data_IF_045884214548
#
_entry.id   IF_045884214548
#
_cell.length_a   1.000
_cell.length_b   1.000
_cell.length_c   1.000
_cell.angle_alpha   90.00
_cell.angle_beta   90.00
_cell.angle_gamma   90.00
#
_symmetry.space_group_name_H-M   'P 1'
#
loop_
_entity.id
_entity.type
_entity.pdbx_description
1 polymer ?
#
# COMPACT_ATOMS: atom_id res chain seq x y z
N UNK A 1 -3.25 -11.31 8.75
CA UNK A 1 -4.40 -12.24 9.22
C UNK A 1 -5.19 -11.18 9.92
N UNK A 2 -7.00 -11.07 10.46
CA UNK A 2 -7.55 -10.35 11.41
C UNK A 2 -7.83 -10.85 12.30
N UNK A 3 -7.78 -10.02 13.63
CA UNK A 3 -7.54 -10.29 14.66
C UNK A 3 -9.32 -10.44 15.30
N UNK A 4 -10.03 -11.47 15.25
CA UNK A 4 -11.31 -11.71 15.77
C UNK A 4 -12.05 -10.77 16.57
N UNK A 5 -13.33 -9.43 16.27
CA UNK A 5 -13.81 -9.30 17.44
C UNK A 5 -12.81 -7.92 17.94
N UNK A 6 -11.42 -7.21 17.15
CA UNK A 6 -10.92 -6.42 17.71
C UNK A 6 -11.67 -5.02 17.52
N UNK A 7 -12.30 -4.85 16.37
CA UNK A 7 -13.11 -3.56 16.61
C UNK A 7 -13.98 -3.50 17.32
N UNK A 8 -14.94 -4.12 17.72
CA UNK A 8 -15.68 -4.44 19.24
C UNK A 8 -14.92 -3.99 20.28
N UNK A 9 -13.68 -3.73 20.68
CA UNK A 9 -12.72 -3.17 21.62
C UNK A 9 -11.92 -2.16 21.32
N UNK A 10 -11.86 -1.97 19.91
CA UNK A 10 -11.60 -0.47 20.10
C UNK A 10 -12.07 0.62 19.12
N UNK A 11 -13.48 0.34 18.97
CA UNK A 11 -14.52 1.35 17.78
C UNK A 11 -14.18 1.56 16.32
N UNK A 12 -14.67 2.04 15.72
CA UNK A 12 -14.85 2.31 14.58
C UNK A 12 -13.21 3.17 14.26
N UNK A 13 -12.73 3.42 14.54
CA UNK A 13 -11.80 4.83 14.21
C UNK A 13 -12.61 5.43 13.68
N UNK A 14 -11.25 7.20 13.21
CA UNK A 14 -11.74 8.31 13.14
C UNK A 14 -11.78 8.08 11.61
N UNK A 15 -13.01 8.73 10.84
CA UNK A 15 -12.60 9.56 9.63
C UNK A 15 -12.25 10.53 9.11
N UNK A 16 -11.34 10.50 8.50
CA UNK A 16 -10.51 12.30 8.59
C UNK A 16 -10.43 12.29 6.88
N UNK A 17 -10.64 13.60 6.16
CA UNK A 17 -10.26 13.95 4.83
C UNK A 17 -9.01 13.92 4.93
N UNK A 18 -8.45 13.24 3.81
CA UNK A 18 -6.71 13.41 3.48
C UNK A 18 -6.29 14.52 2.85
N UNK A 19 -7.07 15.50 2.74
CA UNK A 19 -6.50 16.66 2.53
C UNK A 19 -6.92 17.23 3.60
N UNK A 20 -7.92 17.06 4.67
CA UNK A 20 -7.39 17.64 6.06
C UNK A 20 -6.17 17.14 6.98
N UNK A 21 -6.22 16.23 6.23
CA UNK A 21 -5.13 15.82 7.29
C UNK A 21 -3.73 15.97 6.81
N UNK A 22 -3.15 16.33 5.52
CA UNK A 22 -2.10 16.24 4.58
C UNK A 22 -1.49 18.01 5.26
N UNK A 23 -2.78 18.93 4.89
CA UNK A 23 -2.98 20.48 5.37
C UNK A 23 -2.73 20.78 6.97
N UNK A 24 -3.44 19.85 8.13
CA UNK A 24 -2.95 20.19 9.23
C UNK A 24 -1.62 19.53 9.73
N UNK A 25 -1.09 18.80 8.93
CA UNK A 25 0.17 18.54 9.32
C UNK A 25 1.63 19.20 8.80
N UNK A 26 1.23 20.02 7.54
CA UNK A 26 1.97 20.58 7.09
C UNK A 26 2.00 21.98 7.56
N UNK A 27 0.44 22.63 8.17
CA UNK A 27 0.75 23.94 8.96
C UNK A 27 1.43 23.31 10.52
N UNK A 28 1.27 22.34 11.18
CA UNK A 28 1.90 22.00 12.24
C UNK A 28 3.41 21.55 12.11
N UNK A 29 3.63 20.89 11.24
CA UNK A 29 5.16 20.57 10.91
C UNK A 29 6.21 20.94 10.33
N UNK A 30 4.95 21.90 9.18
CA UNK A 30 6.18 22.45 8.01
C UNK A 30 6.43 21.21 6.80
N UNK A 31 6.70 20.79 6.88
CA UNK A 31 6.55 19.52 5.94
C UNK A 31 5.25 18.67 5.25
N UNK A 32 5.76 17.96 4.07
CA UNK A 32 4.78 17.10 3.84
C UNK A 32 4.57 15.59 4.80
N UNK A 33 3.35 15.19 4.72
CA UNK A 33 2.85 14.55 4.94
C UNK A 33 3.31 12.99 4.78
N UNK A 34 4.21 11.97 4.87
CA UNK A 34 5.05 11.01 5.05
C UNK A 34 4.02 9.48 5.36
N UNK A 35 4.13 9.07 4.59
CA UNK A 35 2.60 7.48 4.57
C UNK A 35 3.33 6.19 3.98
N UNK A 36 3.87 5.42 5.11
CA UNK A 36 4.43 3.99 4.32
C UNK A 36 3.16 3.14 3.83
N UNK A 37 3.31 2.61 2.40
CA UNK A 37 2.23 1.48 2.47
C UNK A 37 2.52 0.18 1.93
N UNK A 38 1.68 -0.77 3.01
CA UNK A 38 1.75 -1.89 2.58
C UNK A 38 1.14 -2.27 0.97
N UNK A 39 1.91 -2.74 0.26
CA UNK A 39 1.83 -2.64 -0.91
C UNK A 39 0.76 -4.10 -1.22
N UNK A 40 0.92 -4.73 -0.49
CA UNK A 40 0.29 -6.11 -0.73
C UNK A 40 -1.75 -5.69 -0.65
N UNK A 41 -1.48 -4.85 0.70
CA UNK A 41 -2.97 -4.08 0.98
C UNK A 41 -3.44 -3.59 0.03
N UNK A 42 -2.99 -2.70 -0.64
CA UNK A 42 -3.27 -1.78 -2.25
C UNK A 42 -4.08 -2.42 -3.21
N UNK A 43 -3.25 -3.50 -3.79
CA UNK A 43 -3.55 -4.68 -4.43
C UNK A 43 -4.53 -5.68 -4.30
N UNK A 44 -4.78 -6.05 -3.37
CA UNK A 44 -5.72 -7.28 -3.27
C UNK A 44 -6.98 -6.71 -2.52
N UNK A 45 -6.84 -5.04 -2.32
CA UNK A 45 -8.17 -4.41 -1.99
C UNK A 45 -8.52 -3.59 -2.86
N UNK A 46 -8.30 -3.59 -4.40
CA UNK A 46 -8.49 -2.79 -5.60
C UNK A 46 -9.78 -3.13 -6.03
N UNK A 47 -9.24 -4.04 -6.57
CA UNK A 47 -9.94 -4.66 -7.76
C UNK A 47 -10.49 -6.31 -7.60
N UNK A 48 -11.85 -6.67 -7.88
CA UNK A 48 -11.97 -8.00 -7.82
C UNK A 48 -11.39 -8.76 -8.47
N UNK A 49 -11.08 -10.47 -8.58
CA UNK A 49 -10.46 -10.86 -9.81
C UNK A 49 -11.27 -11.34 -10.56
N UNK A 50 -13.00 -11.15 -10.47
CA UNK A 50 -14.17 -10.93 -11.59
C UNK A 50 -13.66 -9.53 -12.59
N UNK A 51 -13.87 -8.52 -11.81
CA UNK A 51 -13.37 -7.22 -12.39
C UNK A 51 -12.29 -7.21 -13.22
N UNK A 52 -11.26 -7.45 -12.82
CA UNK A 52 -9.77 -7.68 -13.70
C UNK A 52 -10.22 -8.51 -14.93
N UNK A 53 -10.69 -9.57 -14.90
CA UNK A 53 -10.85 -10.10 -15.88
C UNK A 53 -12.21 -9.80 -16.94
N UNK A 54 -13.16 -8.99 -16.12
CA UNK A 54 -13.96 -8.50 -17.40
C UNK A 54 -13.16 -7.01 -18.12
N UNK A 55 -12.17 -6.81 -17.16
CA UNK A 55 -11.56 -5.69 -17.70
C UNK A 55 -10.36 -6.30 -19.20
N UNK A 56 -10.45 -7.12 -18.84
CA UNK A 56 -9.71 -7.80 -19.87
C UNK A 56 -9.90 -8.31 -21.13
N UNK A 57 -10.97 -8.70 -20.75
CA UNK A 57 -12.03 -9.76 -21.92
C UNK A 57 -12.21 -8.45 -22.94
N UNK A 58 -12.28 -7.15 -22.55
CA UNK A 58 -12.48 -5.65 -23.35
C UNK A 58 -11.41 -5.49 -23.73
N UNK A 59 -10.43 -5.58 -23.11
CA UNK A 59 -8.48 -5.04 -23.15
C UNK A 59 -7.71 -5.71 -22.75
N UNK A 60 -7.23 -6.95 -23.68
CA UNK A 60 -6.35 -8.03 -23.03
C UNK A 60 -4.96 -7.51 -22.46
N UNK A 61 -4.32 -6.57 -23.41
CA UNK A 61 -3.43 -5.81 -22.21
C UNK A 61 -3.41 -4.80 -21.47
N UNK A 62 -4.43 -5.16 -20.68
CA UNK A 62 -4.48 -4.03 -19.75
C UNK A 62 -4.25 -3.99 -18.68
N UNK A 63 -3.74 -3.56 -17.59
CA UNK A 63 -2.73 -3.88 -16.04
C UNK A 63 -3.98 -3.10 -15.29
N UNK A 64 -4.82 -3.35 -15.19
CA UNK A 64 -6.15 -2.74 -14.33
C UNK A 64 -5.46 -2.56 -12.83
N UNK A 65 -4.99 -3.45 -12.21
CA UNK A 65 -4.38 -3.19 -10.80
C UNK A 65 -3.74 -1.98 -10.58
N UNK A 66 -2.29 -1.77 -11.70
CA UNK A 66 -1.58 -1.23 -11.72
C UNK A 66 -2.09 0.39 -11.81
N UNK A 67 -3.18 0.18 -12.83
CA UNK A 67 -3.68 1.53 -13.04
C UNK A 67 -4.56 2.21 -12.20
N UNK A 68 -5.29 1.57 -11.16
CA UNK A 68 -5.71 2.15 -10.01
C UNK A 68 -5.37 1.92 -9.01
N UNK A 69 -3.54 1.33 -9.09
CA UNK A 69 -2.65 2.12 -7.81
C UNK A 69 -2.30 3.45 -8.49
N UNK A 70 -1.94 3.32 -9.87
CA UNK A 70 -1.52 4.61 -10.58
C UNK A 70 -2.53 6.07 -9.68
N UNK A 71 -3.98 5.88 -10.15
CA UNK A 71 -4.51 7.34 -10.07
C UNK A 71 -4.51 7.30 -8.55
N UNK A 72 -4.44 6.28 -7.26
CA UNK A 72 -4.54 6.49 -5.79
C UNK A 72 -3.07 7.12 -5.62
N UNK A 73 -1.70 6.84 -6.55
CA UNK A 73 -1.08 7.62 -6.10
C UNK A 73 -1.33 9.31 -6.74
N UNK A 74 -1.42 9.32 -7.48
CA UNK A 74 -1.37 10.80 -8.47
C UNK A 74 -2.65 11.20 -7.24
N UNK A 75 -3.21 11.03 -6.80
CA UNK A 75 -4.30 11.39 -5.63
C UNK A 75 -3.37 12.22 -4.52
N UNK A 76 -3.00 11.08 -4.13
CA UNK A 76 -2.22 11.51 -3.07
C UNK A 76 -0.81 12.45 -2.93
N UNK A 77 -0.02 12.38 -4.38
CA UNK A 77 0.90 13.46 -4.56
C UNK A 77 0.25 14.81 -4.64
N UNK A 78 -1.10 15.01 -5.64
CA UNK A 78 -1.94 16.27 -5.43
C UNK A 78 -2.01 17.09 -4.28
N UNK A 79 -2.13 15.95 -3.00
CA UNK A 79 -2.61 16.40 -1.51
C UNK A 79 -1.10 16.41 -0.73
N UNK A 80 -0.12 16.51 -1.58
CA UNK A 80 0.85 16.95 -1.16
C UNK A 80 1.80 15.68 -0.05
N UNK A 81 1.05 14.25 -0.30
CA UNK A 81 1.97 13.32 0.74
C UNK A 81 3.10 12.94 0.18
N UNK A 82 3.71 12.48 0.87
CA UNK A 82 5.26 11.37 0.21
C UNK A 82 4.74 10.17 0.92
N UNK A 83 5.09 9.30 -0.67
CA UNK A 83 4.86 8.00 -0.16
C UNK A 83 5.96 7.06 -0.21
N UNK A 84 5.99 5.73 0.82
CA UNK A 84 6.95 5.02 0.92
C UNK A 84 6.32 3.48 0.77
N UNK A 85 6.27 2.57 -0.79
CA UNK A 85 6.04 1.66 -0.51
C UNK A 85 6.25 0.67 -0.35
N UNK A 86 6.13 -0.45 0.83
CA UNK A 86 6.81 -1.48 1.43
C UNK A 86 6.14 -2.54 0.57
N UNK A 87 7.29 -3.88 0.00
CA UNK A 87 6.44 -4.62 -0.33
C UNK A 87 7.12 -5.86 0.40
N UNK A 88 6.77 -7.10 0.68
CA UNK A 88 6.65 -8.57 1.48
C UNK A 88 8.22 -8.63 0.96
N UNK A 89 8.85 -9.08 1.70
CA UNK A 89 10.37 -10.05 2.14
C UNK A 89 10.48 -11.27 1.99
N UNK A 90 11.46 -11.67 1.67
CA UNK A 90 12.05 -13.29 1.51
C UNK A 90 11.76 -13.72 3.01
N UNK A 91 11.52 -13.20 3.82
CA UNK A 91 11.58 -13.64 6.29
C UNK A 91 10.07 -13.87 5.79
N UNK A 92 9.30 -13.76 5.26
CA UNK A 92 8.03 -14.21 5.08
C UNK A 92 7.28 -15.18 5.71
N UNK A 93 6.80 -15.21 7.09
CA UNK A 93 6.49 -16.64 7.60
C UNK A 93 5.19 -17.21 6.74
N UNK A 94 5.32 -18.64 6.17
CA UNK A 94 4.16 -19.49 5.75
C UNK A 94 3.14 -19.37 6.18
N UNK A 95 1.92 -18.46 5.37
CA UNK A 95 0.33 -19.22 6.18
C UNK A 95 -0.02 -20.18 6.06
N UNK A 96 0.21 -20.70 7.31
CA UNK A 96 -0.67 -22.28 7.66
C UNK A 96 -2.29 -22.20 6.80
N UNK A 97 -2.05 -23.71 6.29
CA UNK A 97 -3.62 -23.50 5.06
C UNK A 97 -3.68 -23.30 4.06
N UNK A 98 -3.11 -22.48 3.69
CA UNK A 98 -2.96 -21.88 1.85
C UNK A 98 -1.65 -23.15 1.42
N UNK A 99 -2.11 -24.12 0.48
CA UNK A 99 -1.12 -24.46 -0.31
C UNK A 99 -1.19 -23.17 -1.41
N UNK A 100 -0.25 -21.98 -1.46
CA UNK A 100 -0.44 -20.58 -1.96
C UNK A 100 0.37 -19.74 -1.33
N UNK A 101 1.27 -20.24 -0.25
CA UNK A 101 2.46 -18.65 -0.38
C UNK A 101 3.10 -18.28 -1.76
N UNK A 102 2.51 -18.31 -2.42
CA UNK A 102 3.53 -18.35 -4.25
C UNK A 102 4.84 -17.59 -3.64
N UNK A 103 5.58 -17.86 -4.35
CA UNK A 103 7.05 -17.18 -4.25
C UNK A 103 6.26 -15.57 -4.81
N UNK A 104 6.83 -15.02 -4.22
CA UNK A 104 6.97 -13.45 -4.88
C UNK A 104 7.04 -13.56 -5.91
N UNK A 105 6.20 -12.99 -6.85
CA UNK A 105 6.12 -12.79 -8.30
C UNK A 105 6.81 -11.28 -9.09
N UNK A 106 7.87 -11.78 -9.16
CA UNK A 106 8.64 -10.74 -9.24
C UNK A 106 8.76 -9.59 -10.63
N UNK A 107 7.96 -10.81 -11.28
CA UNK A 107 7.71 -9.81 -12.83
C UNK A 107 6.57 -9.70 -12.95
N UNK A 108 5.24 -9.81 -11.69
CA UNK A 108 4.44 -8.95 -11.61
C UNK A 108 4.65 -7.80 -10.83
N UNK A 109 5.61 -7.65 -9.62
CA UNK A 109 5.68 -6.74 -9.33
C UNK A 109 6.94 -5.99 -10.16
N UNK A 110 7.21 -6.23 -11.45
CA UNK A 110 7.94 -5.17 -12.30
C UNK A 110 7.48 -3.90 -12.72
N UNK A 111 5.95 -4.13 -13.29
CA UNK A 111 5.51 -2.87 -13.95
C UNK A 111 4.88 -1.90 -12.60
N UNK A 112 4.43 -2.30 -11.77
CA UNK A 112 4.36 -1.60 -10.18
C UNK A 112 5.62 -0.57 -9.70
N UNK A 113 6.95 -1.61 -9.66
CA UNK A 113 8.34 -0.93 -9.10
C UNK A 113 8.62 0.19 -10.54
N UNK A 114 8.46 -0.45 -11.71
CA UNK A 114 8.87 0.81 -12.64
C UNK A 114 8.13 1.76 -12.57
N UNK A 115 6.71 1.85 -12.45
CA UNK A 115 6.02 2.72 -12.09
C UNK A 115 6.61 3.95 -11.10
N UNK A 116 6.88 3.48 -9.62
CA UNK A 116 6.90 4.13 -9.37
C UNK A 116 7.99 4.73 -8.70
N UNK A 117 9.76 4.29 -9.66
CA UNK A 117 10.55 4.88 -9.89
C UNK A 117 10.22 6.10 -10.99
N UNK A 118 9.50 5.53 -11.91
CA UNK A 118 8.78 7.13 -13.23
C UNK A 118 8.16 8.34 -12.35
N UNK A 119 7.22 7.92 -11.06
CA UNK A 119 6.79 8.77 -10.47
C UNK A 119 7.68 9.60 -9.37
N UNK A 120 8.78 9.04 -9.00
CA UNK A 120 10.03 8.94 -7.84
C UNK A 120 9.30 9.03 -6.73
N UNK A 121 8.32 8.17 -6.72
CA UNK A 121 7.99 7.31 -5.34
C UNK A 121 9.22 6.50 -4.71
N UNK A 122 9.12 6.58 -3.55
CA UNK A 122 10.27 5.68 -3.30
C UNK A 122 9.37 4.32 -2.30
N UNK A 123 10.56 3.23 -2.96
CA UNK A 123 9.94 1.93 -2.46
C UNK A 123 11.15 0.85 -1.36
N UNK A 124 10.67 0.26 -0.76
CA UNK A 124 11.28 -0.90 0.13
C UNK A 124 10.92 -2.22 -0.08
N UNK A 125 12.00 -3.19 0.29
CA UNK A 125 11.50 -4.16 0.51
C UNK A 125 11.95 -4.79 2.23
N UNK A 126 10.82 -5.51 2.32
CA UNK A 126 11.07 -5.50 4.02
C UNK A 126 11.70 -7.15 3.97
N UNK A 127 12.41 -7.33 5.16
CA UNK A 127 13.25 -8.29 5.22
C UNK A 127 12.08 -9.72 5.48
N UNK A 128 11.02 -9.31 6.27
CA UNK A 128 9.68 -10.21 6.07
C UNK A 128 8.36 -9.58 5.60
N UNK A 129 7.50 -9.15 6.83
CA UNK A 129 6.31 -9.28 6.13
C UNK A 129 5.99 -7.23 6.15
N UNK A 130 5.61 -6.95 5.31
CA UNK A 130 5.57 -5.49 4.72
C UNK A 130 4.55 -4.46 5.62
N UNK A 131 3.06 -5.41 6.36
CA UNK A 131 2.99 -4.51 7.90
C UNK A 131 3.78 -4.25 8.63
N UNK A 132 4.70 -5.17 9.23
CA UNK A 132 6.00 -5.33 9.70
C UNK A 132 6.55 -4.11 9.96
N UNK A 133 7.09 -4.19 8.83
CA UNK A 133 8.13 -3.25 8.47
C UNK A 133 7.68 -1.44 8.04
N UNK A 134 6.18 -1.84 8.20
CA UNK A 134 5.63 -0.32 7.90
C UNK A 134 5.59 0.31 9.39
N UNK A 135 5.61 -0.28 10.51
CA UNK A 135 4.82 -0.47 11.44
C UNK A 135 6.33 0.32 12.28
N UNK A 136 7.55 -0.22 11.60
CA UNK A 136 8.72 -0.04 11.86
C UNK A 136 9.48 1.16 11.54
N UNK A 137 9.01 1.70 10.48
CA UNK A 137 9.24 2.61 9.58
C UNK A 137 8.54 3.99 10.76
N UNK A 138 7.44 3.70 10.95
CA UNK A 138 6.49 4.76 11.50
C UNK A 138 7.20 4.99 13.48
N UNK A 139 7.34 3.78 13.48
CA UNK A 139 8.02 3.79 14.85
C UNK A 139 9.39 4.41 15.08
N UNK A 140 9.95 4.75 14.06
CA UNK A 140 11.78 4.71 13.85
C UNK A 140 11.28 6.76 13.95
N UNK A 141 10.15 6.98 13.00
CA UNK A 141 9.77 8.70 12.33
C UNK A 141 10.50 8.48 11.36
N UNK A 142 10.30 7.66 10.71
CA UNK A 142 10.76 7.70 9.31
C UNK A 142 9.46 7.87 8.32
N UNK A 143 8.88 7.28 8.75
CA UNK A 143 7.21 7.85 8.02
C UNK A 143 6.09 8.45 9.33
N UNK A 144 4.81 9.66 9.32
CA UNK A 144 4.02 9.73 10.08
C UNK A 144 3.05 8.90 10.17
N UNK A 145 2.72 8.00 9.28
CA UNK A 145 1.48 6.74 9.36
C UNK A 145 1.83 5.80 8.52
N UNK A 146 0.99 5.05 8.59
CA UNK A 146 1.26 3.40 7.66
C UNK A 146 -0.11 3.08 7.19
N UNK A 147 -0.33 3.10 5.93
CA UNK A 147 -1.70 2.32 5.38
C UNK A 147 -1.45 1.32 4.98
N UNK A 148 -2.08 0.11 5.77
CA UNK A 148 -2.39 -1.50 5.72
C UNK A 148 -3.46 -1.46 5.26
#
# INVERSE_FOLDING_TARGET
MGVTGLWDFLGEGTVVSLAELSSKHFQKENRRFCIAIDEACWRFNNLTDQQVKQIQAKEPRANPVEKAILYRILGLLRLNFTLIFVFDGPGRPWKRGRRGGGKIDYERLRLLKSMLDHFGVQFIVAPGEAEAECARLQRLGIVDAVWS
#
